data_IF_512613643595
#
_entry.id   IF_512613643595
#
_cell.length_a   1.000
_cell.length_b   1.000
_cell.length_c   1.000
_cell.angle_alpha   90.00
_cell.angle_beta   90.00
_cell.angle_gamma   90.00
#
_symmetry.space_group_name_H-M   'P 1'
#
loop_
_entity.id
_entity.type
_entity.pdbx_description
1 polymer ?
#
# COMPACT_ATOMS: atom_id res chain seq x y z
N UNK A 1 -17.48 74.36 -8.32
CA UNK A 1 -17.06 73.37 -7.36
C UNK A 1 -18.06 73.29 -6.98
N UNK A 2 -17.57 71.54 -7.01
CA UNK A 2 -17.92 70.16 -6.70
C UNK A 2 -18.08 69.07 -6.92
N UNK A 3 -16.92 68.53 -6.38
CA UNK A 3 -16.44 66.98 -6.95
C UNK A 3 -17.27 66.20 -6.58
N UNK A 4 -17.82 64.66 -7.65
CA UNK A 4 -17.97 63.43 -7.25
C UNK A 4 -17.67 62.87 -7.92
N UNK A 5 -16.57 61.38 -7.55
CA UNK A 5 -15.78 60.76 -8.31
C UNK A 5 -16.40 59.36 -8.66
N UNK A 6 -16.15 58.90 -9.85
CA UNK A 6 -16.45 57.61 -10.23
C UNK A 6 -16.65 56.26 -9.52
N UNK A 7 -17.73 55.21 -9.56
CA UNK A 7 -17.51 53.66 -8.82
C UNK A 7 -18.26 53.10 -10.15
N UNK A 8 -17.46 52.81 -11.06
CA UNK A 8 -17.72 51.50 -12.00
C UNK A 8 -17.16 50.08 -11.58
N UNK A 9 -17.89 49.80 -10.91
CA UNK A 9 -17.40 48.67 -10.50
C UNK A 9 -16.89 47.07 -11.80
N UNK A 10 -15.81 47.28 -12.34
CA UNK A 10 -15.51 45.89 -13.22
C UNK A 10 -15.35 45.07 -12.31
N UNK A 11 -16.32 44.01 -12.71
CA UNK A 11 -16.23 42.61 -12.12
C UNK A 11 -15.50 41.94 -13.32
N UNK A 12 -14.31 41.47 -12.92
CA UNK A 12 -13.43 40.71 -13.92
C UNK A 12 -13.90 39.00 -13.58
N UNK A 13 -14.74 38.94 -14.80
CA UNK A 13 -14.77 37.10 -14.35
C UNK A 13 -13.67 36.58 -14.81
N UNK A 14 -12.78 36.07 -14.34
CA UNK A 14 -11.60 34.81 -14.49
C UNK A 14 -12.27 33.92 -15.00
N UNK A 15 -12.43 32.92 -16.42
CA UNK A 15 -12.84 32.09 -16.82
C UNK A 15 -11.48 31.23 -16.44
N UNK A 16 -11.40 30.24 -15.45
CA UNK A 16 -10.63 29.62 -15.40
C UNK A 16 -10.61 28.26 -16.18
N UNK A 17 -10.34 27.84 -17.38
CA UNK A 17 -10.63 26.79 -18.42
C UNK A 17 -9.09 26.16 -18.09
N UNK A 18 -9.63 25.16 -17.09
CA UNK A 18 -7.88 24.74 -16.63
C UNK A 18 -8.58 23.22 -17.53
N UNK A 19 -7.22 23.04 -18.62
CA UNK A 19 -7.10 22.30 -19.47
C UNK A 19 -6.54 21.19 -18.59
N UNK A 20 -7.24 20.10 -18.56
CA UNK A 20 -7.18 18.86 -17.96
C UNK A 20 -6.47 17.91 -18.57
N UNK A 21 -5.16 18.43 -19.00
CA UNK A 21 -3.60 17.64 -19.44
C UNK A 21 -3.09 16.48 -18.61
N UNK A 22 -3.46 15.37 -18.95
CA UNK A 22 -1.90 14.58 -18.34
C UNK A 22 -2.05 14.48 -17.27
N UNK A 23 -2.98 13.56 -16.69
CA UNK A 23 -2.70 12.58 -15.81
C UNK A 23 -1.71 11.25 -16.22
N UNK A 24 -0.11 11.59 -16.88
CA UNK A 24 0.74 11.23 -16.67
C UNK A 24 0.79 10.12 -15.48
N UNK A 25 0.91 9.19 -15.23
CA UNK A 25 1.06 7.99 -13.98
C UNK A 25 2.23 8.38 -13.45
N UNK A 26 1.97 9.12 -12.45
CA UNK A 26 3.13 9.10 -11.64
C UNK A 26 2.52 7.69 -10.65
N UNK A 27 4.11 6.86 -10.39
CA UNK A 27 3.74 6.06 -9.83
C UNK A 27 2.71 5.95 -8.68
N UNK A 28 1.62 5.23 -8.07
CA UNK A 28 0.84 5.22 -7.07
C UNK A 28 1.98 4.64 -5.79
N UNK A 29 2.27 6.20 -5.36
CA UNK A 29 2.81 5.86 -4.03
C UNK A 29 2.35 6.18 -3.25
N UNK A 30 1.66 5.64 -2.26
CA UNK A 30 1.33 6.07 -0.83
C UNK A 30 1.50 6.93 0.20
N UNK A 31 0.82 7.69 0.38
CA UNK A 31 1.60 9.00 1.43
C UNK A 31 1.96 7.95 3.16
N UNK A 32 3.18 9.01 3.60
CA UNK A 32 3.44 8.07 4.79
C UNK A 32 2.01 7.16 5.49
N UNK A 33 1.10 8.72 5.85
CA UNK A 33 -0.20 8.09 6.52
C UNK A 33 -0.50 6.61 5.98
N UNK A 34 -0.83 7.03 4.61
CA UNK A 34 -1.72 5.68 4.07
C UNK A 34 -0.70 3.98 4.03
N UNK A 35 0.82 3.95 4.07
CA UNK A 35 1.78 3.22 4.17
C UNK A 35 2.04 2.77 5.86
N UNK A 36 1.54 3.81 6.54
CA UNK A 36 1.33 3.45 8.19
C UNK A 36 -0.23 2.74 8.28
N UNK A 37 -1.11 3.21 7.38
CA UNK A 37 -2.38 2.20 7.82
C UNK A 37 -2.22 1.01 7.53
N UNK A 38 -1.69 0.66 6.06
CA UNK A 38 -1.30 -0.61 5.77
C UNK A 38 -0.77 -1.55 6.76
N UNK A 39 0.77 -0.68 7.28
CA UNK A 39 1.70 -1.52 8.11
C UNK A 39 0.67 -1.98 9.38
N UNK A 40 -0.51 -0.96 9.69
CA UNK A 40 -0.92 -1.34 11.42
C UNK A 40 -1.99 -2.55 10.92
N UNK A 41 -2.21 -2.34 9.88
CA UNK A 41 -3.67 -3.93 8.80
C UNK A 41 -3.00 -5.09 8.86
N UNK A 42 -1.21 -4.73 8.64
CA UNK A 42 -0.78 -6.52 8.33
C UNK A 42 -0.38 -6.62 9.80
N UNK A 43 0.00 -6.18 10.87
CA UNK A 43 0.75 -6.13 12.17
C UNK A 43 -0.60 -6.82 12.61
N UNK A 44 -1.78 -6.29 12.53
CA UNK A 44 -2.84 -6.49 13.73
C UNK A 44 -4.06 -8.03 13.08
N UNK A 45 -3.80 -8.07 11.63
CA UNK A 45 -4.69 -8.75 11.03
C UNK A 45 -3.43 -10.13 10.27
N UNK A 46 -2.45 -9.97 9.98
CA UNK A 46 -1.31 -10.77 8.66
C UNK A 46 -0.66 -11.90 9.59
N UNK A 47 -0.35 -11.13 11.01
CA UNK A 47 0.47 -12.23 11.51
C UNK A 47 -0.10 -12.75 12.72
N UNK A 48 0.17 -14.11 13.41
CA UNK A 48 0.41 -14.67 14.59
C UNK A 48 1.11 -14.10 15.93
N UNK A 49 2.37 -13.72 15.25
CA UNK A 49 3.39 -12.79 16.10
C UNK A 49 2.74 -11.75 17.12
N UNK A 50 2.26 -12.17 17.74
CA UNK A 50 1.82 -11.02 19.20
C UNK A 50 2.87 -9.77 19.05
N UNK A 51 2.78 -8.62 19.43
CA UNK A 51 3.63 -7.23 19.26
C UNK A 51 4.53 -7.58 18.10
N UNK A 52 4.61 -7.94 16.69
CA UNK A 52 5.44 -8.09 15.99
C UNK A 52 5.43 -6.94 15.32
N UNK A 53 6.85 -6.55 14.91
CA UNK A 53 7.14 -5.49 13.82
C UNK A 53 7.00 -5.93 12.41
N UNK A 54 6.42 -5.36 11.67
CA UNK A 54 6.09 -5.43 10.25
C UNK A 54 6.20 -4.42 9.20
N UNK A 55 7.22 -4.71 8.41
CA UNK A 55 7.70 -4.26 7.12
C UNK A 55 7.12 -4.56 5.60
N UNK A 56 6.82 -3.48 4.93
CA UNK A 56 5.76 -3.77 4.25
C UNK A 56 6.71 -3.38 2.73
N UNK A 57 6.21 -4.13 2.02
CA UNK A 57 6.44 -3.47 0.42
C UNK A 57 5.37 -3.64 -0.61
N UNK A 58 4.93 -2.51 -1.21
CA UNK A 58 3.79 -2.47 -1.63
C UNK A 58 4.35 -2.84 -3.19
N UNK A 59 3.88 -3.60 -4.18
CA UNK A 59 3.63 -4.49 -5.35
C UNK A 59 2.82 -3.77 -6.21
N UNK A 60 1.29 -3.27 -5.99
CA UNK A 60 0.71 -2.68 -6.74
C UNK A 60 -0.38 -2.09 -6.32
N UNK A 61 -1.18 -0.97 -6.34
CA UNK A 61 -2.21 -0.32 -6.03
C UNK A 61 -3.15 -0.54 -7.00
N UNK A 62 -4.48 -0.75 -6.78
CA UNK A 62 -5.77 -0.69 -8.00
C UNK A 62 -6.89 -0.54 -7.54
N UNK A 63 -7.24 0.73 -7.49
CA UNK A 63 -8.52 1.45 -7.18
C UNK A 63 -8.35 1.16 -5.10
N UNK A 64 -9.15 0.61 -4.54
CA UNK A 64 -9.05 0.35 -3.12
C UNK A 64 -8.51 -0.57 -2.94
N UNK A 65 -7.72 -1.48 -3.64
CA UNK A 65 -6.83 -2.69 -3.03
C UNK A 65 -5.36 -2.27 -3.43
N UNK A 66 -4.95 -3.16 -2.73
CA UNK A 66 -3.77 -2.62 -2.36
C UNK A 66 -2.59 -3.96 -2.26
N UNK A 67 -1.69 -4.39 -3.13
CA UNK A 67 -0.86 -5.85 -3.32
C UNK A 67 0.62 -5.38 -2.28
N UNK A 68 0.99 -6.72 -1.64
CA UNK A 68 2.45 -6.58 -1.50
C UNK A 68 2.52 -7.65 -0.74
N UNK A 69 3.89 -7.32 -0.34
CA UNK A 69 5.20 -8.72 0.65
C UNK A 69 5.12 -7.93 2.03
N UNK A 70 4.69 -8.85 3.37
CA UNK A 70 4.96 -8.44 4.35
C UNK A 70 6.22 -9.36 5.01
N UNK A 71 6.73 -9.17 5.77
CA UNK A 71 8.11 -9.42 6.79
C UNK A 71 7.67 -8.86 8.25
N UNK A 72 7.43 -9.94 8.98
CA UNK A 72 7.07 -9.15 10.54
C UNK A 72 7.77 -10.22 11.56
N UNK A 73 8.71 -9.90 12.40
CA UNK A 73 9.41 -10.01 12.74
C UNK A 73 9.25 -9.93 14.68
N UNK A 74 9.36 -10.20 15.72
CA UNK A 74 9.40 -9.86 17.15
C UNK A 74 9.80 -8.44 16.93
N UNK A 75 9.35 -7.44 18.09
CA UNK A 75 9.56 -6.12 18.32
C UNK A 75 11.42 -6.42 19.25
N UNK A 76 11.22 -7.28 20.00
CA UNK A 76 12.59 -7.40 20.63
C UNK A 76 13.63 -8.17 19.62
N UNK A 77 14.34 -7.43 18.74
CA UNK A 77 15.34 -8.11 18.35
C UNK A 77 16.87 -8.48 19.07
N UNK A 78 16.57 -8.88 20.43
CA UNK A 78 17.32 -9.28 21.06
C UNK A 78 17.74 -10.94 20.64
N UNK A 79 17.33 -11.64 20.48
CA UNK A 79 17.77 -12.97 20.17
C UNK A 79 17.65 -13.49 18.62
N UNK A 80 18.90 -13.47 18.41
CA UNK A 80 19.24 -14.26 16.83
C UNK A 80 18.71 -15.87 16.64
N UNK A 81 17.65 -16.05 17.14
CA UNK A 81 17.03 -16.93 16.59
C UNK A 81 15.32 -16.25 16.40
N UNK A 82 15.17 -14.82 16.34
CA UNK A 82 14.26 -13.91 15.79
C UNK A 82 13.86 -14.13 14.69
N UNK A 83 15.28 -14.34 13.78
CA UNK A 83 14.78 -14.55 12.39
C UNK A 83 13.82 -16.04 11.93
N UNK A 84 14.23 -16.92 12.50
CA UNK A 84 13.60 -18.04 12.48
C UNK A 84 12.49 -18.26 12.97
N UNK A 85 12.15 -16.80 13.25
CA UNK A 85 10.40 -16.65 14.12
C UNK A 85 9.81 -15.97 12.92
N UNK A 86 10.48 -15.37 11.86
CA UNK A 86 9.66 -14.17 11.22
C UNK A 86 8.65 -14.51 10.36
N UNK A 87 7.35 -14.12 10.01
CA UNK A 87 6.65 -14.44 8.97
C UNK A 87 6.68 -13.27 8.00
N UNK A 88 6.94 -14.37 6.88
CA UNK A 88 7.06 -13.50 5.85
C UNK A 88 6.01 -14.39 4.79
N UNK A 89 4.86 -13.12 4.19
CA UNK A 89 3.92 -13.45 3.32
C UNK A 89 3.21 -12.58 2.29
N UNK A 90 2.86 -13.03 1.32
CA UNK A 90 2.30 -12.05 0.26
C UNK A 90 0.91 -11.21 0.53
N UNK A 91 0.55 -10.11 0.78
CA UNK A 91 -0.67 -9.63 1.50
C UNK A 91 -1.40 -9.41 -0.01
N UNK A 92 -3.09 -9.37 0.14
CA UNK A 92 -4.31 -8.81 -0.48
C UNK A 92 -4.92 -7.33 0.68
N UNK A 93 -4.78 -6.41 0.19
CA UNK A 93 -5.60 -5.57 1.33
C UNK A 93 -7.10 -5.00 0.28
N UNK A 94 -8.32 -5.34 0.62
CA UNK A 94 -9.67 -4.92 0.03
C UNK A 94 -10.17 -3.99 1.07
N UNK A 95 -9.52 -2.61 0.52
CA UNK A 95 -10.20 -1.71 1.98
C UNK A 95 -9.43 -1.37 3.15
N UNK A 96 -10.26 -2.52 4.40
CA UNK A 96 -9.48 -2.59 5.99
C UNK A 96 -9.45 -4.06 6.26
N UNK A 97 -9.49 -4.70 4.84
CA UNK A 97 -9.91 -6.44 5.53
C UNK A 97 -8.03 -7.12 4.33
N UNK A 98 -7.45 -7.31 5.32
CA UNK A 98 -6.31 -8.47 4.51
C UNK A 98 -6.70 -9.72 4.23
N UNK A 99 -6.17 -10.28 3.24
CA UNK A 99 -5.96 -11.77 2.88
C UNK A 99 -4.68 -11.66 2.10
N UNK A 100 -4.59 -12.86 3.56
CA UNK A 100 -2.70 -13.83 2.56
C UNK A 100 -3.54 -15.19 2.18
N UNK A 101 -2.26 -15.88 1.25
CA UNK A 101 -2.69 -17.23 1.22
C UNK A 101 -2.11 -17.71 2.05
N UNK A 102 -3.30 -19.74 2.55
CA UNK A 102 -2.50 -20.22 3.23
C UNK A 102 -1.19 -21.07 2.83
N UNK A 103 -0.49 -20.77 4.26
CA UNK A 103 0.23 -21.48 4.40
C UNK A 103 0.71 -23.44 3.62
N UNK A 104 1.75 -23.56 3.11
CA UNK A 104 1.92 -25.33 2.71
C UNK A 104 1.25 -25.84 1.01
N UNK A 105 0.19 -26.95 1.36
CA UNK A 105 0.15 -27.29 -0.08
C UNK A 105 -1.07 -26.05 -0.62
N UNK A 106 -1.15 -25.83 -0.27
CA UNK A 106 -2.64 -24.52 -1.00
C UNK A 106 -1.76 -23.34 -1.38
N UNK A 107 -0.72 -22.83 -0.89
CA UNK A 107 -0.38 -21.80 -1.05
C UNK A 107 -0.19 -21.16 -2.10
N UNK A 108 0.47 -22.41 -3.49
CA UNK A 108 -0.05 -22.14 -4.98
C UNK A 108 -1.17 -21.49 -5.58
N UNK A 109 -1.83 -22.81 -5.51
CA UNK A 109 -3.59 -22.33 -5.36
C UNK A 109 -4.05 -20.88 -5.10
N UNK A 110 -3.92 -20.47 -3.76
CA UNK A 110 -4.10 -19.30 -3.02
C UNK A 110 -3.72 -18.09 -3.74
N UNK A 111 -2.46 -18.05 -4.20
CA UNK A 111 -1.70 -16.76 -4.81
C UNK A 111 -2.30 -16.70 -6.19
N UNK A 112 -2.81 -17.87 -6.83
CA UNK A 112 -3.47 -17.92 -7.78
C UNK A 112 -5.01 -17.21 -8.10
N UNK A 113 -6.02 -17.60 -6.90
CA UNK A 113 -6.72 -16.85 -6.83
C UNK A 113 -6.36 -15.07 -6.31
N UNK A 114 -6.13 -15.38 -5.17
CA UNK A 114 -5.77 -13.54 -4.53
C UNK A 114 -4.89 -12.56 -5.11
N UNK A 115 -4.10 -12.85 -6.01
CA UNK A 115 -3.07 -12.14 -6.86
C UNK A 115 -3.63 -12.04 -8.35
N UNK A 116 -3.34 -10.98 -9.51
CA UNK A 116 -3.29 -10.83 -10.54
C UNK A 116 -2.31 -11.38 -10.88
N UNK A 117 -2.16 -11.88 -12.29
CA UNK A 117 -1.45 -13.09 -12.85
C UNK A 117 0.04 -12.38 -13.10
N UNK A 118 0.10 -11.59 -13.17
CA UNK A 118 1.17 -10.50 -13.47
C UNK A 118 1.85 -9.95 -12.61
N UNK A 119 1.66 -10.28 -10.95
CA UNK A 119 2.35 -10.19 -9.49
C UNK A 119 2.69 -11.45 -8.83
N UNK A 120 1.75 -12.95 -9.46
CA UNK A 120 1.99 -13.79 -8.86
C UNK A 120 3.97 -14.50 -8.97
N UNK A 121 4.56 -13.71 -10.30
CA UNK A 121 5.99 -13.72 -10.78
C UNK A 121 6.63 -13.16 -9.67
N UNK A 122 6.29 -11.75 -9.40
CA UNK A 122 7.03 -11.14 -7.95
C UNK A 122 6.98 -12.06 -6.55
N UNK A 123 5.93 -12.25 -6.34
CA UNK A 123 5.18 -13.13 -5.05
C UNK A 123 6.41 -14.31 -4.97
N UNK A 124 6.25 -14.83 -6.11
CA UNK A 124 7.07 -16.03 -5.83
C UNK A 124 8.78 -16.01 -6.12
N UNK A 125 9.19 -15.15 -6.19
CA UNK A 125 10.42 -14.55 -6.26
C UNK A 125 10.67 -14.02 -5.02
N UNK A 126 9.82 -13.54 -4.23
CA UNK A 126 9.70 -12.59 -3.04
C UNK A 126 9.82 -14.18 -2.21
N UNK A 127 8.81 -15.05 -2.01
CA UNK A 127 9.09 -16.51 -1.43
C UNK A 127 10.48 -17.06 -1.68
N UNK A 128 10.49 -17.05 -2.48
CA UNK A 128 11.94 -18.17 -2.77
C UNK A 128 13.26 -17.44 -2.40
N UNK A 129 13.18 -15.81 -2.47
CA UNK A 129 14.21 -14.95 -2.35
C UNK A 129 14.46 -14.92 -0.80
N UNK A 130 13.48 -15.32 0.12
CA UNK A 130 13.81 -15.58 1.97
C UNK A 130 14.49 -16.75 2.20
N UNK A 131 14.32 -17.87 1.30
CA UNK A 131 15.53 -18.71 1.70
C UNK A 131 16.87 -18.90 1.40
N UNK A 132 17.16 -18.12 0.83
CA UNK A 132 18.42 -17.70 0.34
C UNK A 132 19.80 -17.81 1.25
#
# INVERSE_FOLDING_TARGET
>A
MGRLSLGISVILVATFAVTSCGSDTEPISLSDQELADVVNVVQEQGTVIDGASCQVEIFRIEASTTYGWATCAPAEESDPQAVAQADAFPFRIDGDKLRRPDEGGNYAKDVEKLFPEDLRSAITQHATGATG
#
